data_IF_222505562332
#
_entry.id   IF_222505562332
#
_cell.length_a   1.000
_cell.length_b   1.000
_cell.length_c   1.000
_cell.angle_alpha   90.00
_cell.angle_beta   90.00
_cell.angle_gamma   90.00
#
_symmetry.space_group_name_H-M   'P 1'
#
loop_
_entity.id
_entity.type
_entity.pdbx_description
1 polymer ?
#
# COMPACT_ATOMS: atom_id res chain seq x y z
N UNK A 1 2.22 27.40 -12.18
CA UNK A 1 2.10 25.87 -11.68
C UNK A 1 1.35 26.11 -10.44
N UNK A 2 0.43 25.20 -10.17
CA UNK A 2 -0.39 25.06 -9.08
C UNK A 2 0.17 24.49 -8.28
N UNK A 3 0.10 24.35 -6.82
CA UNK A 3 0.84 23.56 -5.65
C UNK A 3 0.61 21.96 -5.71
N UNK A 4 -0.97 21.96 -6.25
CA UNK A 4 -0.88 19.97 -6.32
C UNK A 4 -0.35 19.39 -7.02
N UNK A 5 0.12 20.30 -8.55
CA UNK A 5 1.21 20.10 -9.75
C UNK A 5 2.46 19.87 -9.45
N UNK A 6 2.95 20.26 -8.25
CA UNK A 6 4.19 20.16 -7.38
C UNK A 6 4.90 19.19 -6.89
N UNK A 7 3.53 18.75 -6.08
CA UNK A 7 3.31 17.60 -4.95
C UNK A 7 2.98 16.36 -6.06
N UNK A 8 2.57 16.42 -7.19
CA UNK A 8 2.14 14.59 -8.02
C UNK A 8 3.55 14.84 -8.25
N UNK A 9 4.55 15.99 -9.14
CA UNK A 9 5.52 15.34 -9.81
C UNK A 9 6.67 14.73 -8.60
N UNK A 10 6.47 15.52 -7.57
CA UNK A 10 7.26 14.60 -6.10
C UNK A 10 7.16 13.39 -5.80
N UNK A 11 6.07 12.83 -6.00
CA UNK A 11 5.39 11.33 -5.56
C UNK A 11 5.80 10.80 -6.53
N UNK A 12 5.72 11.27 -7.71
CA UNK A 12 5.97 10.00 -9.09
C UNK A 12 7.38 10.29 -9.16
N UNK A 13 8.12 11.18 -8.77
CA UNK A 13 9.54 10.97 -8.28
C UNK A 13 10.24 10.12 -7.24
N UNK A 14 9.83 10.21 -6.38
CA UNK A 14 10.07 9.16 -5.26
C UNK A 14 9.28 7.84 -5.34
N UNK A 15 8.45 7.42 -6.43
CA UNK A 15 8.31 6.01 -6.56
C UNK A 15 9.21 5.62 -7.44
N UNK A 16 9.39 6.86 -8.60
CA UNK A 16 10.44 6.26 -9.61
C UNK A 16 11.91 5.95 -9.03
N UNK A 17 12.05 6.62 -8.08
CA UNK A 17 13.81 6.28 -7.59
C UNK A 17 13.40 4.82 -6.54
N UNK A 18 12.23 4.87 -5.94
CA UNK A 18 12.12 3.48 -5.10
C UNK A 18 12.08 2.45 -6.23
N UNK A 19 10.93 2.67 -7.48
CA UNK A 19 11.18 1.26 -8.10
C UNK A 19 12.14 1.19 -9.03
N UNK A 20 13.48 2.14 -9.41
CA UNK A 20 14.76 1.97 -9.53
C UNK A 20 15.63 0.78 -8.78
N UNK A 21 15.72 1.53 -7.37
CA UNK A 21 16.14 1.02 -6.22
C UNK A 21 16.01 -0.86 -6.46
N UNK A 22 14.67 -0.76 -6.52
CA UNK A 22 14.02 -2.25 -6.52
C UNK A 22 14.72 -3.31 -7.49
N UNK A 23 14.83 -1.94 -8.81
CA UNK A 23 15.01 -3.12 -10.10
C UNK A 23 16.35 -3.54 -9.87
N UNK A 24 17.57 -2.24 -9.41
CA UNK A 24 19.09 -2.51 -9.56
C UNK A 24 19.36 -3.50 -8.05
N UNK A 25 18.02 -3.69 -7.00
CA UNK A 25 18.48 -4.58 -6.22
C UNK A 25 18.43 -6.09 -6.59
N UNK A 26 17.38 -6.21 -7.39
CA UNK A 26 16.77 -7.76 -8.49
C UNK A 26 18.12 -7.86 -9.16
N UNK A 27 18.83 -6.72 -10.03
CA UNK A 27 19.89 -6.78 -10.49
C UNK A 27 21.08 -7.80 -10.04
N UNK A 28 21.79 -7.22 -9.40
CA UNK A 28 22.67 -7.41 -8.00
C UNK A 28 22.34 -8.88 -7.89
N UNK A 29 21.02 -9.37 -7.45
CA UNK A 29 21.09 -10.45 -6.94
C UNK A 29 21.23 -12.10 -8.54
N UNK A 30 20.69 -11.30 -9.65
CA UNK A 30 20.54 -11.73 -10.61
C UNK A 30 22.06 -11.84 -11.14
N UNK A 31 23.23 -11.16 -10.69
CA UNK A 31 24.62 -10.69 -11.15
C UNK A 31 24.97 -11.92 -10.34
N UNK A 32 24.91 -12.08 -8.66
CA UNK A 32 25.41 -13.18 -7.93
C UNK A 32 25.18 -14.14 -8.66
N UNK A 33 24.05 -14.70 -8.50
CA UNK A 33 23.30 -16.19 -9.31
C UNK A 33 23.89 -16.44 -10.61
N UNK A 34 24.11 -15.51 -11.60
CA UNK A 34 24.81 -15.72 -12.91
C UNK A 34 26.91 -15.89 -12.68
N UNK A 35 27.49 -15.58 -11.41
CA UNK A 35 28.51 -15.68 -11.04
C UNK A 35 28.96 -16.96 -10.35
N UNK A 36 27.53 -17.36 -9.35
CA UNK A 36 27.95 -18.69 -8.85
C UNK A 36 27.62 -19.60 -10.24
N UNK A 37 27.16 -19.58 -10.85
CA UNK A 37 26.73 -20.50 -12.22
C UNK A 37 27.16 -19.92 -13.34
N UNK A 38 28.73 -19.77 -13.27
CA UNK A 38 28.91 -18.95 -15.03
C UNK A 38 29.32 -19.89 -15.54
N UNK A 39 29.63 -21.33 -15.55
CA UNK A 39 30.39 -22.29 -16.45
C UNK A 39 28.84 -22.37 -17.06
N UNK A 40 27.49 -22.86 -16.72
CA UNK A 40 26.71 -22.80 -17.21
C UNK A 40 25.45 -21.43 -18.13
N UNK A 41 25.53 -20.52 -17.38
CA UNK A 41 25.04 -19.12 -17.88
C UNK A 41 25.72 -18.26 -18.44
N UNK A 42 27.06 -18.44 -17.35
CA UNK A 42 27.92 -16.63 -17.62
C UNK A 42 28.43 -16.30 -19.00
N UNK A 43 28.92 -17.45 -19.82
CA UNK A 43 29.03 -17.06 -21.22
C UNK A 43 27.89 -16.27 -21.91
N UNK A 44 27.25 -16.51 -21.71
CA UNK A 44 25.89 -16.32 -22.95
C UNK A 44 25.02 -15.18 -22.38
N UNK A 45 25.05 -14.48 -20.63
CA UNK A 45 24.90 -13.85 -20.04
C UNK A 45 25.94 -12.22 -19.89
N UNK A 46 27.12 -12.75 -20.19
CA UNK A 46 27.88 -11.41 -19.91
C UNK A 46 27.92 -10.14 -21.07
N UNK A 47 27.79 -10.17 -21.98
CA UNK A 47 27.16 -9.44 -22.77
C UNK A 47 25.93 -8.48 -22.96
N UNK A 48 24.98 -9.04 -21.98
CA UNK A 48 23.73 -8.83 -21.71
C UNK A 48 23.44 -8.34 -20.27
N UNK A 49 24.59 -7.93 -19.51
CA UNK A 49 24.50 -7.44 -18.05
C UNK A 49 24.13 -6.13 -18.12
N UNK A 50 25.11 -5.50 -19.23
CA UNK A 50 24.31 -4.10 -18.82
C UNK A 50 22.99 -3.53 -19.46
N UNK A 51 23.04 -4.40 -20.47
CA UNK A 51 21.37 -4.04 -21.30
C UNK A 51 20.19 -4.27 -20.49
N UNK A 52 20.54 -5.66 -19.68
CA UNK A 52 19.96 -6.38 -18.43
C UNK A 52 19.80 -4.96 -17.31
N UNK A 53 21.31 -4.19 -16.65
CA UNK A 53 20.40 -3.37 -15.74
C UNK A 53 19.82 -2.13 -15.89
N UNK A 54 20.14 -1.77 -16.54
CA UNK A 54 19.19 -0.57 -17.49
C UNK A 54 17.30 -1.35 -17.83
N UNK A 55 17.35 -1.99 -18.27
CA UNK A 55 16.35 -2.79 -18.28
C UNK A 55 15.40 -3.48 -16.80
N UNK A 56 16.31 -4.04 -16.00
CA UNK A 56 15.80 -3.93 -14.79
C UNK A 56 15.20 -2.62 -13.88
N UNK A 57 15.78 -1.59 -13.93
CA UNK A 57 16.05 0.05 -13.65
C UNK A 57 14.66 0.20 -14.28
N UNK A 58 14.85 0.41 -15.68
CA UNK A 58 13.34 0.40 -16.18
C UNK A 58 12.21 -0.32 -15.38
N UNK A 59 12.16 -1.46 -15.87
CA UNK A 59 11.09 -1.96 -15.09
C UNK A 59 10.36 -1.98 -13.77
N UNK A 60 11.69 -1.74 -13.24
CA UNK A 60 11.83 -1.75 -11.39
C UNK A 60 10.51 -0.43 -11.10
N UNK A 61 11.09 0.82 -11.83
CA UNK A 61 10.20 2.05 -11.94
C UNK A 61 8.98 2.25 -12.59
N UNK A 62 8.86 1.09 -13.54
CA UNK A 62 7.06 1.12 -14.32
C UNK A 62 6.59 0.15 -13.61
N UNK A 63 6.60 -0.81 -12.73
CA UNK A 63 6.05 -1.55 -11.87
C UNK A 63 5.96 -0.61 -10.53
N UNK A 64 6.42 0.28 -10.14
CA UNK A 64 6.15 1.06 -8.73
C UNK A 64 5.00 2.64 -9.64
N UNK A 65 5.36 2.94 -10.86
CA UNK A 65 4.61 4.21 -11.56
C UNK A 65 2.88 3.29 -11.25
N UNK A 66 3.05 1.86 -12.00
CA UNK A 66 1.46 0.97 -11.98
C UNK A 66 0.98 1.26 -10.59
N UNK A 67 1.54 0.66 -9.43
CA UNK A 67 1.11 1.16 -8.32
C UNK A 67 0.36 2.33 -7.71
N UNK A 68 1.42 3.55 -8.58
CA UNK A 68 1.10 5.05 -7.50
C UNK A 68 -0.62 5.19 -8.74
N UNK A 69 -0.26 4.88 -9.89
CA UNK A 69 -1.52 5.42 -10.49
C UNK A 69 -3.03 4.15 -9.98
N UNK A 70 -2.45 2.83 -9.76
CA UNK A 70 -3.52 2.22 -8.94
C UNK A 70 -3.47 2.16 -7.58
N UNK A 71 -3.74 3.02 -6.98
CA UNK A 71 -4.64 3.20 -5.71
C UNK A 71 -6.20 2.57 -5.53
N UNK A 72 -6.72 1.68 -6.78
CA UNK A 72 -8.03 1.21 -7.47
C UNK A 72 -8.00 -0.31 -7.49
N UNK A 73 -7.03 -1.02 -7.15
CA UNK A 73 -6.95 -2.36 -6.70
C UNK A 73 -8.04 -3.02 -5.37
N UNK A 74 -8.58 -2.92 -5.11
CA UNK A 74 -9.51 -3.50 -4.18
C UNK A 74 -8.71 -5.00 -4.47
N UNK A 75 -8.10 -5.57 -2.73
CA UNK A 75 -7.68 -6.29 -2.29
C UNK A 75 -8.27 -8.00 -3.14
N UNK A 76 -9.07 -8.30 -3.91
CA UNK A 76 -9.22 -9.37 -4.30
C UNK A 76 -8.65 -9.14 -6.11
N UNK A 77 -9.47 -8.13 -6.41
CA UNK A 77 -8.28 -7.86 -7.77
C UNK A 77 -6.53 -7.92 -7.75
N UNK A 78 -6.08 -7.53 -6.71
CA UNK A 78 -4.90 -7.82 -7.06
C UNK A 78 -4.30 -9.00 -7.01
N UNK A 79 -4.94 -9.98 -6.06
CA UNK A 79 -4.97 -11.35 -6.49
C UNK A 79 -4.95 -12.12 -7.43
N UNK A 80 -5.63 -11.24 -7.69
CA UNK A 80 -6.27 -12.58 -9.01
C UNK A 80 -5.29 -11.84 -10.56
N UNK A 81 -4.84 -10.50 -10.37
CA UNK A 81 -3.55 -10.00 -11.41
C UNK A 81 -2.63 -10.80 -10.79
N UNK A 82 -2.42 -10.52 -9.58
CA UNK A 82 -0.97 -11.80 -9.72
C UNK A 82 -1.12 -12.98 -10.49
N UNK A 83 -2.32 -13.69 -9.75
CA UNK A 83 -2.39 -15.30 -10.42
C UNK A 83 -2.20 -15.36 -12.10
N UNK A 84 -2.84 -13.67 -13.21
CA UNK A 84 -2.72 -13.55 -14.41
C UNK A 84 -1.84 -13.43 -14.92
N UNK A 85 -0.50 -12.90 -14.34
CA UNK A 85 0.73 -12.38 -14.40
C UNK A 85 1.75 -13.93 -14.23
N UNK A 86 1.28 -14.76 -13.20
CA UNK A 86 2.16 -15.89 -13.17
C UNK A 86 1.52 -17.06 -14.33
N UNK A 87 0.68 -16.75 -14.63
CA UNK A 87 -0.19 -18.13 -16.15
C UNK A 87 0.57 -17.52 -17.09
N UNK A 88 0.52 -15.83 -17.28
CA UNK A 88 0.70 -15.55 -18.47
C UNK A 88 2.52 -16.30 -18.56
N UNK A 89 3.36 -15.82 -17.43
CA UNK A 89 4.95 -16.12 -17.26
C UNK A 89 5.13 -17.48 -17.64
N UNK A 90 4.05 -18.79 -17.42
CA UNK A 90 4.28 -19.57 -17.63
C UNK A 90 4.27 -19.79 -19.26
N UNK A 91 3.16 -19.42 -19.61
CA UNK A 91 3.17 -19.52 -21.49
C UNK A 91 4.18 -19.41 -22.46
N UNK A 92 4.81 -18.01 -21.38
CA UNK A 92 6.05 -17.01 -22.11
C UNK A 92 7.14 -18.19 -22.08
N UNK A 93 7.50 -18.57 -20.94
CA UNK A 93 8.43 -19.18 -20.60
C UNK A 93 8.86 -20.86 -21.60
N UNK A 94 7.64 -20.95 -21.97
CA UNK A 94 7.88 -22.22 -22.77
C UNK A 94 9.11 -21.62 -24.11
N UNK A 95 8.99 -21.06 -24.73
CA UNK A 95 9.87 -20.19 -25.62
C UNK A 95 10.89 -19.10 -25.56
N UNK A 96 11.21 -19.37 -24.05
CA UNK A 96 12.48 -18.70 -23.71
C UNK A 96 13.01 -19.59 -23.28
N UNK A 97 14.91 -19.83 -23.60
CA UNK A 97 16.17 -20.50 -23.10
C UNK A 97 15.95 -20.52 -21.89
N UNK A 98 16.54 -21.65 -21.90
CA UNK A 98 16.74 -22.08 -20.18
C UNK A 98 17.62 -21.71 -19.14
N UNK A 99 18.67 -20.97 -19.88
CA UNK A 99 19.42 -19.46 -18.78
C UNK A 99 18.17 -18.34 -18.52
N UNK A 100 17.50 -18.12 -19.50
CA UNK A 100 16.44 -16.69 -19.41
C UNK A 100 15.09 -17.30 -18.05
N UNK A 101 15.32 -18.51 -18.17
CA UNK A 101 13.97 -18.83 -17.61
C UNK A 101 14.29 -18.70 -16.35
N UNK A 102 15.93 -19.55 -15.84
CA UNK A 102 15.98 -19.31 -14.40
C UNK A 102 16.33 -17.77 -13.67
N UNK A 103 16.66 -16.99 -14.73
CA UNK A 103 16.74 -15.55 -14.54
C UNK A 103 15.49 -14.48 -13.80
N UNK A 104 14.58 -15.50 -15.06
CA UNK A 104 12.74 -14.76 -14.30
C UNK A 104 12.66 -15.65 -13.28
N UNK A 105 12.46 -16.83 -12.70
CA UNK A 105 12.04 -16.97 -11.94
C UNK A 105 13.01 -16.84 -10.52
N UNK A 106 14.54 -16.31 -10.09
CA UNK A 106 15.12 -16.00 -9.58
C UNK A 106 14.90 -14.28 -8.90
N UNK A 107 14.39 -13.78 -10.73
CA UNK A 107 13.62 -11.86 -10.37
C UNK A 107 12.21 -12.11 -9.53
N UNK A 108 11.76 -12.82 -10.12
CA UNK A 108 10.08 -13.00 -9.25
C UNK A 108 10.00 -13.73 -7.89
N UNK A 109 11.69 -14.59 -7.58
CA UNK A 109 11.28 -14.89 -6.09
C UNK A 109 11.81 -13.63 -5.06
N UNK A 110 12.83 -13.57 -5.77
CA UNK A 110 13.51 -11.79 -4.90
C UNK A 110 12.02 -10.98 -4.74
N UNK A 111 11.62 -10.40 -5.69
CA UNK A 111 10.61 -9.86 -5.91
C UNK A 111 9.64 -10.13 -4.49
N UNK A 112 8.99 -11.57 -4.30
CA UNK A 112 8.42 -11.85 -3.57
C UNK A 112 8.61 -11.52 -2.14
N UNK A 113 9.89 -11.93 -1.93
CA UNK A 113 10.72 -11.76 -0.97
C UNK A 113 10.66 -9.84 -0.38
N UNK A 114 11.17 -9.37 -1.09
CA UNK A 114 10.51 -7.82 -0.95
C UNK A 114 9.52 -7.59 -0.48
N UNK A 115 8.53 -8.31 -1.33
CA UNK A 115 6.86 -7.37 -1.11
C UNK A 115 6.28 -8.31 0.24
N UNK A 116 6.78 -9.39 0.71
CA UNK A 116 6.38 -10.08 2.10
C UNK A 116 7.15 -9.43 3.10
N UNK A 117 8.43 -8.57 2.42
CA UNK A 117 9.40 -8.02 4.23
C UNK A 117 8.48 -6.42 3.88
N UNK A 118 7.84 -6.16 3.08
CA UNK A 118 7.12 -4.58 2.83
C UNK A 118 6.03 -5.03 3.56
N UNK A 119 5.22 -6.17 3.49
CA UNK A 119 4.16 -6.32 3.98
C UNK A 119 4.10 -6.77 5.74
N UNK A 120 5.26 -7.40 5.82
CA UNK A 120 5.59 -7.79 7.64
C UNK A 120 5.85 -6.54 8.12
N UNK A 121 7.15 -5.66 7.39
CA UNK A 121 7.39 -4.39 7.95
C UNK A 121 5.79 -3.45 8.45
N UNK A 122 5.47 -3.23 7.44
CA UNK A 122 4.01 -2.21 7.72
C UNK A 122 2.66 -3.09 8.32
N UNK A 123 2.70 -4.92 8.47
CA UNK A 123 1.88 -5.29 9.44
C UNK A 123 2.83 -5.05 10.96
N UNK A 124 3.78 -5.06 11.25
CA UNK A 124 4.41 -4.66 12.25
C UNK A 124 4.26 -3.14 12.70
N UNK A 125 4.42 -2.61 11.85
CA UNK A 125 4.06 -0.96 12.53
C UNK A 125 2.99 -0.52 12.60
N UNK A 126 1.84 -1.36 11.92
CA UNK A 126 0.54 -0.97 12.05
C UNK A 126 0.47 -1.78 13.48
N UNK A 127 0.88 -2.63 13.43
CA UNK A 127 0.52 -3.50 14.92
C UNK A 127 1.26 -2.31 16.59
N UNK A 128 2.35 -1.77 15.76
CA UNK A 128 3.15 -0.81 17.01
C UNK A 128 1.91 0.52 16.63
N UNK A 129 1.63 0.87 15.87
CA UNK A 129 0.82 2.33 16.20
C UNK A 129 -0.44 1.62 16.80
N UNK A 130 -1.40 0.73 16.42
CA UNK A 130 -2.37 -0.08 17.26
C UNK A 130 -1.93 -0.32 18.31
N UNK A 131 -0.86 -0.82 18.83
CA UNK A 131 -0.80 -1.00 20.41
C UNK A 131 -0.80 -0.07 21.23
N UNK A 132 -0.66 1.31 20.82
CA UNK A 132 -1.13 2.86 21.39
C UNK A 132 -2.47 3.40 21.68
N UNK A 133 -3.44 1.77 20.96
CA UNK A 133 -5.10 1.73 21.13
C UNK A 133 -5.41 0.72 20.65
N UNK A 134 -5.79 0.28 22.11
CA UNK A 134 -6.62 -0.78 22.14
C UNK A 134 -7.53 -0.51 22.02
N UNK A 135 -8.65 -0.84 20.82
CA UNK A 135 -10.07 -0.71 20.51
C UNK A 135 -10.44 -1.04 19.36
N UNK A 136 -11.53 -1.49 18.84
CA UNK A 136 -11.86 -1.38 17.51
C UNK A 136 -11.86 0.31 17.06
N UNK A 137 -10.75 1.26 16.19
CA UNK A 137 -11.38 2.22 15.47
C UNK A 137 -12.14 2.26 14.31
N UNK A 138 -13.12 2.73 14.69
CA UNK A 138 -14.04 3.13 13.63
C UNK A 138 -14.00 4.70 13.13
N UNK A 139 -13.73 4.34 11.76
CA UNK A 139 -12.56 5.72 11.30
C UNK A 139 -13.78 6.55 10.12
N UNK A 140 -15.24 7.42 10.55
CA UNK A 140 -16.03 7.79 9.96
C UNK A 140 -15.36 9.17 9.02
N UNK A 141 -15.63 9.08 7.62
CA UNK A 141 -14.59 10.50 6.93
C UNK A 141 -15.71 11.60 6.91
N UNK A 142 -15.61 12.63 7.60
CA UNK A 142 -16.43 13.74 6.98
C UNK A 142 -16.47 14.69 5.83
N UNK A 143 -16.94 15.51 5.54
CA UNK A 143 -16.83 16.23 4.26
C UNK A 143 -16.70 17.32 4.26
N UNK A 144 -16.81 17.56 5.75
CA UNK A 144 -16.44 18.99 6.36
C UNK A 144 -16.63 19.00 7.67
N UNK A 145 -15.26 20.51 8.28
CA UNK A 145 -15.10 20.34 9.64
C UNK A 145 -17.18 20.67 10.60
N UNK A 146 -17.21 19.82 11.42
CA UNK A 146 -18.19 20.07 12.27
C UNK A 146 -18.08 21.83 12.79
N UNK A 147 -18.64 22.58 12.64
CA UNK A 147 -18.81 24.56 12.64
C UNK A 147 -18.71 24.39 14.17
N UNK A 148 -19.66 23.32 15.07
CA UNK A 148 -20.38 23.25 16.30
C UNK A 148 -20.38 21.60 17.35
N UNK A 149 -20.00 22.08 18.17
CA UNK A 149 -20.29 20.28 19.22
C UNK A 149 -22.15 19.55 18.62
N UNK A 150 -22.68 20.49 18.70
CA UNK A 150 -24.10 20.30 18.20
C UNK A 150 -24.06 19.30 16.72
N UNK A 151 -23.72 19.94 15.81
CA UNK A 151 -23.23 19.85 14.46
C UNK A 151 -22.78 18.01 14.05
N UNK A 152 -21.57 18.23 15.11
CA UNK A 152 -20.56 17.30 15.58
C UNK A 152 -21.42 15.67 16.11
N UNK A 153 -22.30 15.87 16.82
CA UNK A 153 -23.09 15.07 17.57
C UNK A 153 -24.14 14.67 16.20
N UNK A 154 -24.57 15.74 15.83
CA UNK A 154 -26.03 15.19 14.75
C UNK A 154 -25.42 14.61 13.50
N UNK A 155 -23.89 14.55 12.95
CA UNK A 155 -23.29 14.20 12.14
C UNK A 155 -23.65 13.08 12.73
N UNK A 156 -23.13 12.19 13.77
CA UNK A 156 -22.66 11.13 14.25
C UNK A 156 -24.14 9.96 14.58
N UNK A 157 -25.24 11.06 14.75
CA UNK A 157 -26.27 10.50 15.15
C UNK A 157 -27.12 9.94 13.41
N UNK A 158 -26.87 10.67 12.48
CA UNK A 158 -27.22 10.67 11.40
C UNK A 158 -26.58 9.55 10.33
N UNK A 159 -24.92 9.07 11.24
CA UNK A 159 -24.01 7.58 10.52
C UNK A 159 -25.32 7.08 11.60
N UNK A 160 -25.34 6.54 12.49
CA UNK A 160 -25.95 5.33 13.25
C UNK A 160 -27.30 5.34 13.16
N UNK A 161 -27.69 6.11 12.86
CA UNK A 161 -29.33 6.14 11.94
C UNK A 161 -29.43 5.44 10.56
N UNK A 162 -28.62 5.64 9.99
CA UNK A 162 -28.02 4.66 8.32
C UNK A 162 -27.52 3.42 8.18
N UNK A 163 -26.92 3.45 9.36
CA UNK A 163 -26.31 2.22 9.70
C UNK A 163 -26.87 1.06 10.62
N UNK A 164 -28.15 1.45 11.23
CA UNK A 164 -28.92 0.81 11.78
C UNK A 164 -28.47 0.84 13.29
N UNK A 165 -27.47 1.60 13.24
CA UNK A 165 -26.89 0.99 14.89
C UNK A 165 -27.48 1.63 15.98
N UNK A 166 -27.59 0.96 17.12
CA UNK A 166 -28.70 1.35 18.43
C UNK A 166 -27.43 2.30 19.18
N UNK A 167 -27.60 3.49 19.51
CA UNK A 167 -26.73 4.85 20.20
C UNK A 167 -27.76 5.03 21.07
N UNK A 168 -26.96 4.87 22.16
CA UNK A 168 -26.77 5.67 23.97
C UNK A 168 -25.89 6.46 24.62
N UNK A 169 -26.26 7.84 24.58
CA UNK A 169 -25.32 8.80 25.16
C UNK A 169 -24.51 8.79 26.49
N UNK A 170 -23.64 8.45 27.21
CA UNK A 170 -23.72 8.72 28.42
C UNK A 170 -23.23 10.25 28.64
N UNK A 171 -22.21 10.52 27.47
CA UNK A 171 -21.41 11.99 27.62
C UNK A 171 -21.60 12.86 26.47
N UNK A 172 -22.60 13.29 26.48
CA UNK A 172 -22.67 14.82 25.30
C UNK A 172 -21.78 15.84 25.09
N UNK A 173 -20.67 15.31 24.68
CA UNK A 173 -19.18 15.85 24.78
C UNK A 173 -18.78 16.21 23.47
N UNK A 174 -17.37 16.79 22.99
CA UNK A 174 -16.29 16.34 22.61
C UNK A 174 -15.00 16.16 23.25
N UNK A 175 -13.90 15.44 23.53
CA UNK A 175 -15.37 13.75 23.10
C UNK A 175 -16.03 13.46 23.39
N UNK A 176 -17.09 12.57 22.77
CA UNK A 176 -18.52 11.72 23.24
C UNK A 176 -18.19 9.87 23.69
N UNK A 177 -18.50 9.94 24.82
CA UNK A 177 -18.97 8.67 25.21
C UNK A 177 -20.24 8.33 24.83
N UNK A 178 -20.01 7.27 24.25
CA UNK A 178 -21.48 6.76 23.67
C UNK A 178 -21.43 4.91 23.99
N UNK A 179 -22.98 4.72 23.75
CA UNK A 179 -22.76 3.23 24.18
C UNK A 179 -23.37 2.39 22.37
N UNK A 180 -22.74 2.17 21.45
CA UNK A 180 -23.24 1.45 20.20
C UNK A 180 -23.34 0.27 20.41
N UNK A 181 -24.50 0.03 20.11
CA UNK A 181 -25.01 -1.67 20.34
C UNK A 181 -24.57 -2.26 21.60
N UNK A 182 -24.84 -1.68 22.68
CA UNK A 182 -24.32 -1.90 23.98
C UNK A 182 -22.94 -2.14 23.96
N UNK A 183 -21.57 -1.31 23.54
CA UNK A 183 -20.55 -1.30 23.33
C UNK A 183 -20.20 0.32 23.59
N UNK A 184 -19.36 -0.01 25.03
CA UNK A 184 -18.85 1.81 25.55
C UNK A 184 -17.92 2.15 24.74
N UNK A 185 -17.87 3.39 23.82
CA UNK A 185 -17.10 3.91 22.67
C UNK A 185 -16.82 5.11 22.94
N UNK A 186 -15.48 5.83 23.09
CA UNK A 186 -15.36 7.06 23.01
C UNK A 186 -15.29 7.51 21.21
N UNK A 187 -15.98 8.52 21.13
CA UNK A 187 -16.09 9.29 19.80
C UNK A 187 -15.11 10.42 19.48
N UNK A 188 -14.22 10.56 19.10
CA UNK A 188 -13.16 12.10 19.02
C UNK A 188 -13.50 12.68 17.68
N UNK A 189 -13.27 13.87 17.48
CA UNK A 189 -13.22 14.48 16.38
C UNK A 189 -11.12 14.59 15.85
N UNK A 190 -11.11 13.51 14.90
CA UNK A 190 -9.74 13.66 14.78
C UNK A 190 -9.83 14.72 12.91
N UNK A 191 -7.76 14.87 12.48
CA UNK A 191 -8.21 15.74 11.58
C UNK A 191 -6.53 15.37 11.20
N UNK A 192 -6.53 14.93 9.82
CA UNK A 192 -5.34 13.88 9.39
C UNK A 192 -5.40 15.42 7.67
N UNK A 193 -4.05 15.71 8.38
CA UNK A 193 -3.56 16.57 7.14
C UNK A 193 -3.76 15.92 5.90
N UNK A 194 -4.43 16.28 5.02
CA UNK A 194 -4.63 16.13 3.73
C UNK A 194 -4.39 16.83 2.82
N UNK A 195 -3.56 16.62 1.28
CA UNK A 195 -3.33 17.58 0.76
C UNK A 195 -4.64 17.93 -0.32
N UNK A 196 -5.15 18.58 -0.14
CA UNK A 196 -6.24 19.64 -0.08
C UNK A 196 -7.16 20.65 0.77
N UNK A 197 -6.54 20.06 2.24
CA UNK A 197 -7.74 20.58 2.70
C UNK A 197 -7.66 19.58 4.31
N UNK A 198 -7.54 19.89 5.30
CA UNK A 198 -7.87 18.65 6.43
C UNK A 198 -9.00 17.80 5.90
N UNK A 199 -8.63 16.53 6.05
CA UNK A 199 -9.82 15.63 5.98
C UNK A 199 -9.87 15.37 7.28
N UNK A 200 -11.18 15.74 8.03
CA UNK A 200 -11.36 15.43 9.35
C UNK A 200 -12.70 14.24 9.54
N UNK A 201 -12.49 13.50 10.34
CA UNK A 201 -12.82 12.09 10.56
C UNK A 201 -13.58 11.89 12.16
N UNK A 202 -14.13 11.57 12.56
CA UNK A 202 -14.89 11.11 13.26
C UNK A 202 -14.21 9.86 13.50
N UNK A 203 -13.13 9.33 14.95
CA UNK A 203 -12.86 8.13 15.26
C UNK A 203 -13.49 7.52 16.34
N UNK A 204 -14.46 6.65 16.63
CA UNK A 204 -14.67 6.01 17.52
C UNK A 204 -14.16 4.80 17.90
N UNK A 205 -13.31 4.98 19.26
CA UNK A 205 -12.50 3.75 20.17
C UNK A 205 -13.42 3.09 20.87
N UNK A 206 -13.68 2.14 20.94
CA UNK A 206 -13.98 1.34 21.77
C UNK A 206 -13.53 1.63 23.34
N UNK A 207 -13.94 1.58 24.52
CA UNK A 207 -13.32 1.82 25.67
C UNK A 207 -12.83 0.54 26.58
#
# INVERSE_FOLDING_TARGET
MTKKNIRNKELYMESIKRGSLVGGIIWVCVVIFISINYKTMGKAALPWLVPMLAGYIVLGALLQLGTVKKRMINGLAALWSIIIIMFALICIAYYIPDWIRYIIVLSFFVLLVIWVGDYWYLSRMARKLNKGRSGYALCISLKEKPSSKEDFLRKFEDYCYRENISLEYEVKDVPAIVLMDGIRCEVRLDSTPGFGGAEYMMKVTEE
#
